data_IF_027079751446
#
_entry.id   IF_027079751446
#
_cell.length_a   1.000
_cell.length_b   1.000
_cell.length_c   1.000
_cell.angle_alpha   90.00
_cell.angle_beta   90.00
_cell.angle_gamma   90.00
#
_symmetry.space_group_name_H-M   'P 1'
#
loop_
_entity.id
_entity.type
_entity.pdbx_description
1 polymer ?
#
# COMPACT_ATOMS: atom_id res chain seq x y z
N UNK A 1 2.51 6.20 -9.79
CA UNK A 1 3.63 6.74 -10.84
C UNK A 1 4.26 5.80 -11.49
N UNK A 2 5.05 6.04 -12.50
CA UNK A 2 5.83 5.10 -13.12
C UNK A 2 7.08 6.18 -13.87
N UNK A 3 8.60 5.90 -13.71
CA UNK A 3 9.27 6.87 -14.38
C UNK A 3 10.22 5.81 -15.27
N UNK A 4 10.91 6.41 -16.13
CA UNK A 4 12.11 4.98 -16.46
C UNK A 4 13.25 6.00 -16.28
N UNK A 5 14.43 5.42 -16.15
CA UNK A 5 15.34 5.51 -15.93
C UNK A 5 16.26 6.89 -16.02
N UNK A 6 16.04 8.10 -16.83
CA UNK A 6 15.93 8.99 -17.15
C UNK A 6 15.08 10.18 -16.35
N UNK A 7 14.32 9.51 -15.69
CA UNK A 7 13.24 9.98 -14.62
C UNK A 7 11.98 10.85 -15.22
N UNK A 8 12.10 10.37 -16.78
CA UNK A 8 10.77 10.50 -17.07
C UNK A 8 9.53 10.00 -16.83
N UNK A 9 8.44 10.43 -16.43
CA UNK A 9 6.85 9.93 -16.37
C UNK A 9 6.55 8.96 -17.42
N UNK A 10 6.42 8.10 -17.25
CA UNK A 10 5.71 7.11 -18.43
C UNK A 10 4.72 6.51 -18.72
N UNK A 11 4.37 6.45 -17.26
CA UNK A 11 2.99 6.50 -16.65
C UNK A 11 2.11 6.87 -15.34
N UNK A 12 0.78 6.88 -15.37
CA UNK A 12 -0.11 7.68 -14.16
C UNK A 12 -0.81 6.26 -13.54
N UNK A 13 -1.18 6.03 -12.48
CA UNK A 13 -2.05 5.10 -12.39
C UNK A 13 -3.02 6.16 -11.02
N UNK A 14 -4.02 5.56 -10.68
CA UNK A 14 -5.34 5.90 -9.93
C UNK A 14 -5.57 4.97 -8.94
N UNK A 15 -6.33 5.15 -7.88
CA UNK A 15 -6.82 4.29 -7.13
C UNK A 15 -8.36 3.51 -7.50
N UNK A 16 -8.52 2.45 -7.42
CA UNK A 16 -9.78 1.96 -7.62
C UNK A 16 -11.17 2.74 -6.64
N UNK A 17 -12.45 2.75 -7.23
CA UNK A 17 -13.40 3.71 -6.37
C UNK A 17 -13.40 2.96 -4.85
N UNK A 18 -13.62 1.40 -4.79
CA UNK A 18 -13.92 0.94 -3.94
C UNK A 18 -12.57 1.48 -2.46
N UNK A 19 -11.60 1.27 -3.00
CA UNK A 19 -10.45 2.05 -1.83
C UNK A 19 -10.74 3.79 -1.96
N UNK A 20 -10.58 4.66 -2.66
CA UNK A 20 -11.30 5.88 -2.60
C UNK A 20 -12.03 6.08 -1.38
N UNK A 21 -13.46 5.11 -1.67
CA UNK A 21 -14.40 5.24 -0.39
C UNK A 21 -14.56 5.19 0.36
N UNK A 22 -13.74 4.18 0.38
CA UNK A 22 -12.77 3.92 2.20
C UNK A 22 -11.68 5.12 2.51
N UNK A 23 -10.85 5.65 1.91
CA UNK A 23 -10.19 6.63 2.25
C UNK A 23 -10.56 8.12 2.73
N UNK A 24 -11.93 7.96 2.48
CA UNK A 24 -13.34 9.20 3.00
C UNK A 24 -12.22 10.72 2.88
N UNK A 25 -12.52 11.20 3.99
CA UNK A 25 -11.55 12.60 3.36
C UNK A 25 -10.13 12.48 3.58
N UNK A 26 -9.55 11.39 4.17
CA UNK A 26 -7.97 10.96 4.51
C UNK A 26 -7.90 10.55 3.20
N UNK A 27 -5.95 10.80 2.60
CA UNK A 27 -4.95 10.17 2.30
C UNK A 27 -4.26 9.04 2.22
N UNK A 28 -4.16 8.52 1.08
CA UNK A 28 -3.09 7.25 1.20
C UNK A 28 -1.52 7.46 2.28
N UNK A 29 -1.30 6.83 3.00
CA UNK A 29 -0.40 7.29 4.32
C UNK A 29 0.82 6.27 4.03
N UNK A 30 0.77 4.95 3.29
CA UNK A 30 1.77 4.11 3.31
C UNK A 30 1.76 3.90 1.71
N UNK A 31 3.03 2.63 1.31
CA UNK A 31 3.04 2.38 0.38
C UNK A 31 4.10 1.55 -0.32
N UNK A 32 4.06 0.29 -0.10
CA UNK A 32 5.61 -0.36 -0.88
C UNK A 32 4.83 -1.24 -2.33
N UNK A 33 6.60 -2.04 -2.52
CA UNK A 33 6.19 -2.91 -2.95
C UNK A 33 6.59 -4.15 -3.15
N UNK A 34 5.60 -5.34 -2.99
CA UNK A 34 6.09 -6.81 -2.66
C UNK A 34 7.28 -7.36 -3.76
N UNK A 35 7.69 -8.42 -3.25
CA UNK A 35 8.27 -9.21 -4.36
C UNK A 35 7.52 -10.35 -5.36
N UNK A 36 6.34 -9.77 -4.94
CA UNK A 36 5.17 -10.60 -6.04
C UNK A 36 4.87 -9.54 -7.09
N UNK A 37 5.36 -8.30 -6.99
CA UNK A 37 5.33 -7.27 -8.10
C UNK A 37 4.02 -6.72 -7.88
N UNK A 38 3.34 -6.74 -6.04
CA UNK A 38 1.91 -5.87 -5.88
C UNK A 38 2.39 -4.68 -5.34
N UNK A 39 1.48 -3.66 -4.97
CA UNK A 39 1.83 -2.96 -4.08
C UNK A 39 1.02 -2.87 -3.20
N UNK A 40 1.67 -2.83 -1.87
CA UNK A 40 0.64 -2.86 -0.80
C UNK A 40 0.78 -0.96 -0.36
N UNK A 41 -0.44 -0.63 0.00
CA UNK A 41 -0.93 0.55 0.53
C UNK A 41 -1.74 0.52 1.71
N UNK A 42 -1.61 2.06 2.38
CA UNK A 42 -2.87 1.91 3.70
C UNK A 42 -3.31 2.88 3.22
N UNK A 43 -4.49 3.48 4.34
CA UNK A 43 -5.14 4.77 4.36
C UNK A 43 -4.83 4.95 5.76
N UNK A 44 -5.27 6.38 6.12
CA UNK A 44 -4.46 6.89 7.26
C UNK A 44 -5.29 5.99 8.27
N UNK A 45 -6.06 5.96 8.64
CA UNK A 45 -7.56 5.92 9.23
C UNK A 45 -8.15 4.13 8.81
N UNK A 46 -7.26 3.82 8.42
CA UNK A 46 -7.94 1.87 8.07
C UNK A 46 -7.00 1.15 8.53
N UNK A 47 -7.39 0.37 9.31
CA UNK A 47 -6.56 -0.55 9.70
C UNK A 47 -7.08 -1.62 9.03
N UNK A 48 -6.27 -1.69 7.67
CA UNK A 48 -6.18 -2.71 6.56
C UNK A 48 -4.87 -1.99 5.69
N UNK A 49 -4.77 -3.42 4.91
CA UNK A 49 -3.20 -2.89 3.75
C UNK A 49 -4.27 -3.39 2.76
N UNK A 50 -4.39 -2.53 1.82
CA UNK A 50 -4.91 -2.65 0.39
C UNK A 50 -3.81 -3.20 -0.79
N UNK A 51 -4.20 -4.62 -1.25
CA UNK A 51 -3.18 -5.59 -2.30
C UNK A 51 -3.54 -4.80 -3.41
N UNK A 52 -2.49 -4.54 -4.63
CA UNK A 52 -2.93 -3.86 -5.59
C UNK A 52 -1.91 -4.45 -6.70
N UNK A 53 -2.63 -4.29 -7.56
CA UNK A 53 -1.64 -4.91 -9.21
C UNK A 53 -1.76 -3.50 -10.48
N UNK A 54 -0.75 -3.38 -10.88
CA UNK A 54 -0.98 -2.71 -12.37
C UNK A 54 -1.94 -3.32 -13.21
N UNK A 55 -3.13 -2.50 -13.54
CA UNK A 55 -3.80 -3.09 -14.88
C UNK A 55 -3.21 -3.66 -16.55
N UNK A 56 -3.61 -4.27 -16.77
CA UNK A 56 -3.11 -4.86 -18.56
C UNK A 56 -3.19 -3.46 -18.91
N UNK A 57 -4.48 -2.99 -19.07
CA UNK A 57 -4.90 -1.52 -19.39
C UNK A 57 -5.41 -0.74 -19.21
N UNK A 58 -5.33 0.74 -19.40
CA UNK A 58 -6.01 1.74 -18.63
C UNK A 58 -5.28 1.96 -17.38
N UNK A 59 -5.73 2.61 -16.59
CA UNK A 59 -5.02 3.48 -15.84
C UNK A 59 -5.28 3.41 -14.30
N UNK A 60 -6.47 3.07 -14.02
CA UNK A 60 -6.95 2.42 -12.84
C UNK A 60 -6.16 1.38 -12.09
N UNK A 61 -5.90 1.45 -11.28
CA UNK A 61 -5.33 -0.24 -10.22
C UNK A 61 -6.42 -0.65 -9.64
N UNK A 62 -5.62 -2.53 -9.85
CA UNK A 62 -6.54 -3.57 -9.62
C UNK A 62 -6.96 -4.00 -7.88
N UNK A 63 -7.51 -3.70 -7.36
CA UNK A 63 -7.69 -4.15 -6.04
C UNK A 63 -7.51 -5.65 -6.12
N UNK A 64 -6.77 -6.51 -5.53
CA UNK A 64 -6.99 -7.56 -5.18
C UNK A 64 -7.03 -8.18 -3.66
N UNK A 65 -6.58 -7.56 -2.82
CA UNK A 65 -7.08 -8.39 -1.64
C UNK A 65 -6.95 -6.86 -0.31
N UNK A 66 -7.72 -6.92 0.51
CA UNK A 66 -7.88 -6.43 1.94
C UNK A 66 -7.33 -6.97 2.70
N UNK A 67 -6.49 -6.47 3.60
CA UNK A 67 -5.55 -7.32 4.64
C UNK A 67 -5.91 -6.12 5.71
N UNK A 68 -6.20 -7.32 6.69
CA UNK A 68 -6.67 -6.38 8.19
C UNK A 68 -5.33 -6.26 8.50
N UNK A 69 -4.76 -5.48 9.32
CA UNK A 69 -3.42 -4.89 9.97
C UNK A 69 -4.03 -4.31 11.30
N UNK A 70 -2.61 -4.74 12.54
CA UNK A 70 -3.36 -4.12 14.02
C UNK A 70 -3.02 -2.81 13.91
N UNK A 71 -2.46 -2.11 13.10
CA UNK A 71 -1.80 -0.73 12.93
C UNK A 71 -2.81 0.16 11.90
N UNK A 72 -3.12 1.43 12.34
CA UNK A 72 -3.58 2.76 11.14
C UNK A 72 -2.26 3.41 10.43
N UNK A 73 -2.23 2.45 9.02
CA UNK A 73 -1.19 2.96 8.00
C UNK A 73 -0.49 4.15 8.26
N UNK A 74 0.02 5.03 9.17
CA UNK A 74 1.41 5.98 8.71
C UNK A 74 2.61 5.05 8.13
N UNK A 75 2.84 5.02 6.90
CA UNK A 75 4.12 4.34 6.72
C UNK A 75 4.41 2.80 6.55
N UNK A 76 4.86 2.25 6.20
CA UNK A 76 4.76 0.75 5.62
C UNK A 76 5.32 0.06 4.92
N UNK A 77 6.72 -0.65 5.04
CA UNK A 77 7.53 -1.12 4.95
C UNK A 77 8.03 -2.76 4.80
N UNK A 78 8.58 -3.73 3.87
CA UNK A 78 8.76 -4.59 3.49
C UNK A 78 10.36 -5.36 4.12
N UNK A 79 10.35 -5.82 5.13
CA UNK A 79 11.41 -6.68 5.84
C UNK A 79 11.77 -7.25 4.27
N UNK A 80 13.04 -6.97 3.14
CA UNK A 80 13.56 -7.80 2.39
C UNK A 80 14.03 -8.88 2.64
N UNK A 81 14.51 -9.11 4.26
CA UNK A 81 15.75 -10.17 5.05
C UNK A 81 14.58 -11.19 5.61
N UNK A 82 13.52 -11.25 5.71
CA UNK A 82 12.73 -11.89 6.23
C UNK A 82 10.95 -11.96 5.02
N UNK A 83 11.13 -13.12 4.74
CA UNK A 83 9.33 -12.99 3.77
C UNK A 83 8.34 -12.65 4.48
N UNK A 84 7.54 -12.02 4.20
CA UNK A 84 6.09 -11.89 4.80
C UNK A 84 6.16 -10.98 5.94
N UNK A 85 7.07 -10.71 6.26
CA UNK A 85 7.58 -9.67 7.64
C UNK A 85 6.73 -7.94 7.50
N UNK A 86 5.94 -7.66 7.21
CA UNK A 86 5.61 -6.20 7.38
C UNK A 86 5.59 -5.43 8.62
N UNK A 87 6.74 -4.32 8.59
CA UNK A 87 6.48 -3.05 9.46
C UNK A 87 5.69 -1.92 8.83
N UNK A 88 4.97 -1.75 10.16
CA UNK A 88 3.85 -0.26 10.09
C UNK A 88 4.38 0.50 11.13
N UNK A 89 3.91 1.50 11.29
CA UNK A 89 4.05 2.85 12.19
C UNK A 89 2.18 3.17 12.72
N UNK A 90 2.48 2.78 14.12
CA UNK A 90 1.51 3.42 15.35
C UNK A 90 1.65 4.87 15.52
N UNK A 91 0.77 5.70 15.21
CA UNK A 91 1.65 7.07 15.52
C UNK A 91 0.51 7.10 16.58
N UNK A 92 -0.86 6.73 17.39
CA UNK A 92 -1.46 7.14 18.33
C UNK A 92 -0.65 6.37 19.17
N UNK A 93 0.05 5.26 19.26
CA UNK A 93 0.85 4.78 20.29
C UNK A 93 2.66 5.24 20.23
N UNK A 94 2.50 5.77 18.74
CA UNK A 94 4.37 5.72 18.77
C UNK A 94 5.27 4.41 18.89
N UNK A 95 4.52 3.24 18.02
CA UNK A 95 5.20 2.19 18.15
C UNK A 95 5.12 1.98 16.54
N UNK A 96 6.21 1.06 16.47
CA UNK A 96 6.64 -0.05 15.43
C UNK A 96 5.66 -1.26 15.68
N UNK A 97 4.63 -1.64 14.56
CA UNK A 97 3.98 -2.93 14.59
C UNK A 97 4.34 -3.80 13.07
N UNK A 98 4.85 -4.96 14.00
CA UNK A 98 5.27 -5.70 13.00
C UNK A 98 4.14 -6.95 12.61
N UNK A 99 3.63 -7.15 11.37
CA UNK A 99 2.99 -7.87 11.24
C UNK A 99 3.43 -9.24 10.21
N UNK A 100 2.76 -10.65 10.57
CA UNK A 100 3.18 -11.22 9.35
C UNK A 100 1.87 -11.76 8.72
N UNK A 101 2.09 -11.68 6.96
CA UNK A 101 0.75 -11.30 6.12
C UNK A 101 1.17 -12.66 5.58
N UNK A 102 2.12 -13.87 5.15
CA UNK A 102 2.16 -14.88 4.83
C UNK A 102 2.74 -15.72 6.20
#
# INVERSE_FOLDING_TARGET
>A
MKFDESWRRVAGYVYPREMIERFQQMSNSGGTWGEDGRLYATGHDDGAVFVLSLPTAGSVLLLQEVLPVAAEGQGIAWDRSEPGTLYSILRSTREVVVSKLR
#
